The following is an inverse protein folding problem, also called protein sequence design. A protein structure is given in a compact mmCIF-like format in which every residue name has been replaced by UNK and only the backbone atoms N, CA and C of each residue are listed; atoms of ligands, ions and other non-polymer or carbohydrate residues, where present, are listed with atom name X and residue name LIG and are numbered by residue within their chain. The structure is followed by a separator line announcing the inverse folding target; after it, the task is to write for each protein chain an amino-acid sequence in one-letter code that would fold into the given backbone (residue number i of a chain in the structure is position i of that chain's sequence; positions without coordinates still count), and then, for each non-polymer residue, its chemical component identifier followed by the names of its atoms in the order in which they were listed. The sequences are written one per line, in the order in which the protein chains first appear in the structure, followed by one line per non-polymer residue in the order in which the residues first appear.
data_IF_384036551987
#
_entry.id   IF_384036551987
#
_cell.length_a   1.000
_cell.length_b   1.000
_cell.length_c   1.000
_cell.angle_alpha   90.00
_cell.angle_beta   90.00
_cell.angle_gamma   90.00
#
_symmetry.space_group_name_H-M   'P 1'
#
loop_
_entity.id
_entity.type
_entity.pdbx_description
1 polymer ?
#
# COMPACT_ATOMS: atom_id res chain seq x y z
N UNK A 1 7.09 -16.05 -23.54
CA UNK A 1 6.10 -16.23 -22.02
C UNK A 1 5.22 -17.16 -23.19
N UNK A 2 4.73 -18.55 -23.04
CA UNK A 2 4.38 -19.61 -23.22
C UNK A 2 2.46 -19.47 -23.52
N UNK A 3 1.05 -19.67 -23.70
CA UNK A 3 -0.30 -19.67 -23.45
C UNK A 3 -0.03 -19.99 -22.15
N UNK A 4 0.06 -21.13 -21.90
CA UNK A 4 0.33 -21.53 -20.52
C UNK A 4 0.83 -20.17 -18.98
N UNK A 5 1.64 -20.22 -19.11
CA UNK A 5 2.10 -19.17 -18.30
C UNK A 5 1.03 -17.69 -18.28
N UNK A 6 0.37 -17.17 -19.47
CA UNK A 6 -0.66 -15.92 -19.40
C UNK A 6 -1.84 -16.99 -18.42
N UNK A 7 -2.39 -17.89 -18.82
CA UNK A 7 -3.41 -18.86 -18.42
C UNK A 7 -3.32 -18.61 -16.95
N UNK A 8 -2.07 -19.24 -16.18
CA UNK A 8 -1.73 -18.86 -15.00
C UNK A 8 -2.05 -18.12 -14.19
N UNK A 9 -1.33 -16.41 -14.69
CA UNK A 9 -1.29 -15.45 -14.46
C UNK A 9 -2.33 -14.79 -14.57
N UNK A 10 -3.38 -15.21 -15.18
CA UNK A 10 -4.88 -14.50 -14.78
C UNK A 10 -5.79 -15.07 -14.23
N UNK A 11 -5.66 -16.86 -14.18
CA UNK A 11 -6.15 -17.36 -12.65
C UNK A 11 -5.60 -16.89 -11.51
N UNK A 12 -4.37 -16.52 -11.11
CA UNK A 12 -3.88 -16.04 -10.33
C UNK A 12 -4.65 -14.73 -9.41
N UNK A 13 -4.58 -13.83 -10.52
CA UNK A 13 -5.36 -12.49 -10.56
C UNK A 13 -6.54 -12.40 -10.46
N UNK A 14 -7.46 -13.43 -10.90
CA UNK A 14 -8.62 -13.68 -10.72
C UNK A 14 -8.90 -14.11 -9.42
N UNK A 15 -7.85 -15.10 -8.84
CA UNK A 15 -8.30 -15.31 -7.27
C UNK A 15 -8.05 -14.00 -6.23
N UNK A 16 -7.38 -13.04 -6.45
CA UNK A 16 -6.63 -12.00 -5.91
C UNK A 16 -7.71 -10.87 -5.85
N UNK A 17 -8.62 -10.92 -7.03
CA UNK A 17 -9.66 -9.94 -7.34
C UNK A 17 -10.95 -10.78 -6.10
N UNK A 18 -11.14 -11.82 -6.51
CA UNK A 18 -12.41 -12.39 -5.80
C UNK A 18 -11.99 -12.27 -4.13
N UNK A 19 -10.58 -12.45 -3.25
CA UNK A 19 -10.43 -12.10 -2.49
C UNK A 19 -10.29 -10.43 -1.51
N UNK A 20 -10.16 -10.01 -2.40
CA UNK A 20 -9.80 -8.84 -2.64
C UNK A 20 -11.27 -7.72 -2.06
N UNK A 21 -12.48 -8.71 -2.21
CA UNK A 21 -14.10 -8.23 -1.62
C UNK A 21 -13.85 -8.37 -0.21
N UNK A 22 -13.58 -9.04 0.93
CA UNK A 22 -13.16 -9.13 1.83
C UNK A 22 -12.77 -7.72 2.55
N UNK A 23 -11.41 -7.23 2.24
CA UNK A 23 -11.18 -5.86 2.50
C UNK A 23 -11.56 -4.70 2.14
N UNK A 24 -12.30 -5.29 0.89
CA UNK A 24 -13.31 -3.62 0.37
C UNK A 24 -14.63 -3.75 1.41
N UNK A 25 -15.01 -4.96 1.71
CA UNK A 25 -16.33 -4.64 2.74
C UNK A 25 -15.94 -4.27 4.24
N UNK A 26 -14.86 -4.43 4.29
CA UNK A 26 -14.68 -4.20 6.03
C UNK A 26 -14.07 -2.81 5.75
N UNK A 27 -13.59 -1.90 4.53
CA UNK A 27 -12.98 -0.30 4.58
C UNK A 27 -14.34 0.01 4.21
N UNK A 28 -14.87 -0.42 3.18
CA UNK A 28 -16.58 0.41 2.92
C UNK A 28 -17.85 0.57 3.95
N UNK A 29 -17.78 -0.74 4.90
CA UNK A 29 -18.23 -0.70 5.98
C UNK A 29 -18.19 0.03 7.18
N UNK A 30 -16.78 0.44 7.22
CA UNK A 30 -16.18 1.44 8.18
C UNK A 30 -16.76 3.29 8.07
N UNK A 31 -16.47 3.10 6.69
CA UNK A 31 -16.64 4.31 6.13
C UNK A 31 -18.07 4.44 6.21
N UNK A 32 -19.10 3.77 5.60
CA UNK A 32 -20.13 3.92 6.10
C UNK A 32 -20.87 3.82 7.52
N UNK A 33 -20.15 3.72 8.21
CA UNK A 33 -20.42 3.74 9.88
C UNK A 33 -20.19 5.32 10.13
N UNK A 34 -19.17 5.87 9.37
CA UNK A 34 -18.61 7.08 9.99
C UNK A 34 -18.87 8.17 9.86
N UNK A 35 -19.17 8.07 8.38
CA UNK A 35 -19.85 9.18 7.13
C UNK A 35 -20.39 9.45 6.59
N UNK A 36 -21.49 7.90 6.59
CA UNK A 36 -22.91 7.79 5.95
C UNK A 36 -22.80 6.45 4.91
N UNK A 37 -23.81 5.83 4.78
CA UNK A 37 -24.16 4.94 3.47
C UNK A 37 -23.52 5.15 1.58
N UNK A 38 -23.77 6.77 1.90
CA UNK A 38 -22.63 7.24 0.16
C UNK A 38 -21.36 6.87 -0.08
N UNK A 39 -20.71 6.45 1.54
CA UNK A 39 -19.05 6.24 1.07
C UNK A 39 -18.92 4.74 1.37
N UNK A 40 -20.10 3.92 1.39
CA UNK A 40 -19.66 2.54 1.46
C UNK A 40 -18.71 2.09 0.16
N UNK A 41 -19.36 2.65 -0.99
CA UNK A 41 -18.86 1.62 -2.54
C UNK A 41 -17.00 2.40 -2.62
N UNK A 42 -16.87 4.43 -2.17
CA UNK A 42 -15.77 4.56 -2.22
C UNK A 42 -14.67 3.83 -1.32
N UNK A 43 -15.48 3.55 -0.36
CA UNK A 43 -14.59 2.59 0.92
C UNK A 43 -14.20 1.32 0.27
N UNK A 44 -15.17 0.67 -0.75
CA UNK A 44 -15.14 -0.77 -1.12
C UNK A 44 -13.94 -0.42 -1.74
N UNK A 45 -14.04 0.23 -2.69
CA UNK A 45 -12.97 0.10 -3.92
C UNK A 45 -11.89 0.60 -3.45
N UNK A 46 -11.53 1.55 -2.44
CA UNK A 46 -10.46 1.83 -1.76
C UNK A 46 -9.80 0.14 -0.90
N UNK A 47 -10.24 -0.17 -0.46
CA UNK A 47 -9.93 -0.96 0.40
C UNK A 47 -9.76 -2.45 -0.82
N UNK A 48 -10.29 -2.51 -1.58
CA UNK A 48 -9.86 -3.71 -2.63
C UNK A 48 -8.70 -3.28 -3.30
N UNK A 49 -8.91 -2.37 -3.42
CA UNK A 49 -7.32 -1.57 -4.72
C UNK A 49 -6.57 -1.84 -3.87
N UNK A 50 -6.40 -1.57 -2.35
CA UNK A 50 -5.08 -1.37 -1.55
C UNK A 50 -4.51 -2.76 -1.49
N UNK A 51 -5.74 -4.06 -1.20
CA UNK A 51 -5.40 -5.74 -0.75
C UNK A 51 -4.70 -5.93 -2.62
N UNK A 52 -5.31 -5.39 -3.50
CA UNK A 52 -4.70 -5.72 -4.72
C UNK A 52 -3.61 -5.24 -4.95
N UNK A 53 -3.28 -4.41 -4.52
CA UNK A 53 -1.74 -3.59 -4.67
C UNK A 53 -0.88 -4.51 -3.56
N UNK A 54 -1.30 -4.38 -2.62
CA UNK A 54 -0.14 -5.61 -1.66
C UNK A 54 0.01 -7.02 -1.75
N UNK A 55 -1.11 -7.61 -2.47
CA UNK A 55 -0.90 -8.82 -2.93
C UNK A 55 0.14 -8.69 -4.52
N UNK A 56 -0.15 -7.44 -5.13
CA UNK A 56 0.61 -7.65 -6.19
C UNK A 56 1.89 -6.80 -6.02
N UNK A 57 2.48 -6.35 -4.61
CA UNK A 57 3.98 -5.85 -4.49
C UNK A 57 4.32 -7.51 -3.84
N UNK A 58 3.76 -8.49 -3.10
CA UNK A 58 4.51 -9.08 -2.60
C UNK A 58 4.53 -10.70 -3.49
N UNK A 59 3.68 -10.45 -4.64
CA UNK A 59 3.67 -11.90 -5.58
C UNK A 59 4.76 -11.84 -6.60
N UNK A 60 5.26 -9.88 -6.50
CA UNK A 60 5.86 -9.78 -7.98
C UNK A 60 7.12 -8.92 -7.43
N UNK A 61 6.99 -8.29 -6.02
CA UNK A 61 8.44 -7.36 -5.44
C UNK A 61 9.59 -8.44 -4.97
N UNK A 62 9.88 -9.55 -5.30
CA UNK A 62 11.07 -10.31 -5.48
C UNK A 62 12.15 -9.50 -6.67
N UNK A 63 11.53 -8.72 -6.92
CA UNK A 63 12.40 -8.00 -7.98
C UNK A 63 12.62 -6.52 -7.97
N UNK A 64 12.00 -6.11 -6.47
CA UNK A 64 12.48 -4.39 -6.47
C UNK A 64 12.09 -4.06 -5.12
N UNK A 65 12.30 -4.67 -3.96
CA UNK A 65 12.23 -4.57 -2.46
C UNK A 65 13.96 -4.73 -1.98
N UNK A 66 14.37 -3.16 -2.65
CA UNK A 66 15.54 -2.73 -2.93
C UNK A 66 15.31 -1.18 -1.81
N UNK A 67 13.93 -1.04 -1.24
CA UNK A 67 13.61 0.30 -0.40
C UNK A 67 13.06 0.00 0.77
N UNK A 68 13.81 -1.41 1.31
CA UNK A 68 13.53 -1.14 2.67
C UNK A 68 14.51 -1.81 3.63
N UNK A 69 16.21 -1.39 3.07
CA UNK A 69 17.18 -1.82 4.39
C UNK A 69 17.87 -0.40 4.35
N UNK A 70 18.53 -0.01 5.67
CA UNK A 70 18.90 1.11 6.25
C UNK A 70 18.92 2.83 5.58
N UNK A 71 17.80 3.57 6.39
CA UNK A 71 17.68 4.39 6.91
C UNK A 71 18.30 4.54 8.26
N UNK A 72 19.92 4.33 8.49
CA UNK A 72 20.21 4.15 9.86
C UNK A 72 19.98 5.43 10.65
N UNK A 73 19.61 5.21 12.16
CA UNK A 73 19.20 6.05 12.98
C UNK A 73 20.17 7.45 13.15
N UNK A 74 21.38 7.42 12.62
CA UNK A 74 22.77 8.25 12.60
C UNK A 74 21.98 9.66 11.45
N UNK A 75 21.66 9.29 9.90
CA UNK A 75 21.01 9.67 9.07
C UNK A 75 20.00 10.51 9.62
N UNK A 76 19.34 10.44 10.19
CA UNK A 76 18.03 11.11 10.84
C UNK A 76 18.49 12.16 12.11
N UNK A 77 19.37 11.72 12.95
CA UNK A 77 20.14 12.68 13.77
C UNK A 77 20.91 13.39 13.41
N UNK A 78 21.86 13.15 12.25
CA UNK A 78 22.10 14.53 11.55
C UNK A 78 21.63 15.15 10.98
N UNK A 79 20.28 15.23 10.38
CA UNK A 79 19.70 15.99 9.37
C UNK A 79 19.05 16.98 10.54
N UNK A 80 18.56 16.76 11.51
CA UNK A 80 17.87 16.88 12.92
C UNK A 80 18.63 18.39 13.86
N UNK A 81 20.00 17.76 13.63
CA UNK A 81 21.28 18.69 14.42
C UNK A 81 21.67 19.40 13.71
N UNK A 82 21.49 19.42 11.86
CA UNK A 82 21.51 20.72 10.95
C UNK A 82 20.35 21.83 11.48
N UNK A 83 19.48 20.94 10.83
CA UNK A 83 17.43 22.06 11.11
C UNK A 83 17.79 22.95 12.59
N UNK A 84 18.30 22.08 13.41
CA UNK A 84 18.90 23.22 15.04
C UNK A 84 19.06 24.34 14.91
N UNK A 85 20.28 23.56 13.91
CA UNK A 85 21.66 24.96 13.90
C UNK A 85 20.95 26.43 12.84
N UNK A 86 20.14 25.89 11.47
CA UNK A 86 19.43 27.02 10.78
C UNK A 86 18.33 28.05 11.61
N UNK A 87 17.90 27.01 12.31
CA UNK A 87 16.89 27.76 13.02
C UNK A 87 17.35 28.87 14.55
N UNK A 88 18.58 28.53 14.66
CA UNK A 88 19.03 29.30 15.96
C UNK A 88 19.56 30.92 15.39
N UNK A 89 20.23 30.60 14.25
CA UNK A 89 20.62 32.05 13.84
C UNK A 89 19.96 32.92 13.04
N UNK A 90 18.51 32.45 12.84
CA UNK A 90 17.38 33.57 12.22
C UNK A 90 16.70 33.78 13.94
N UNK A 91 17.10 34.49 15.17
CA UNK A 91 17.01 35.63 16.57
C UNK A 91 17.83 35.59 16.95
#
# INVERSE_FOLDING_TARGET
MGILDIAIRVFIWTIVLALSIIPGIIVGSILEVTFGKLLFWPGFIVGAAAFVIFIGENLYGDGGTEQNKNVSPFTLQRRIKFAKRYFKDEN
#
